data_IF_334487589604
#
_entry.id   IF_334487589604
#
_cell.length_a   1.000
_cell.length_b   1.000
_cell.length_c   1.000
_cell.angle_alpha   90.00
_cell.angle_beta   90.00
_cell.angle_gamma   90.00
#
_symmetry.space_group_name_H-M   'P 1'
#
loop_
_entity.id
_entity.type
_entity.pdbx_description
1 polymer ?
#
# COMPACT_ATOMS: atom_id res chain seq x y z
N UNK A 1 -38.67 2.25 23.84
CA UNK A 1 -38.13 2.36 22.44
C UNK A 1 -37.25 3.06 22.13
N UNK A 2 -35.88 3.00 22.84
CA UNK A 2 -34.89 3.82 22.49
C UNK A 2 -33.18 3.94 22.97
N UNK A 3 -33.24 2.54 22.73
CA UNK A 3 -31.80 1.82 23.18
C UNK A 3 -31.05 1.42 21.50
N UNK A 4 -31.36 1.96 20.45
CA UNK A 4 -30.74 1.64 19.01
C UNK A 4 -30.51 2.18 18.55
N UNK A 5 -30.32 3.97 19.00
CA UNK A 5 -29.95 4.80 18.37
C UNK A 5 -28.52 5.53 18.80
N UNK A 6 -27.99 5.07 19.51
CA UNK A 6 -26.63 5.75 20.05
C UNK A 6 -25.68 4.99 19.86
N UNK A 7 -25.61 3.91 18.96
CA UNK A 7 -24.19 3.48 18.29
C UNK A 7 -24.36 4.16 17.15
N UNK A 8 -23.43 5.33 17.32
CA UNK A 8 -22.92 6.13 16.27
C UNK A 8 -21.19 5.46 16.08
N UNK A 9 -21.40 5.17 15.27
CA UNK A 9 -19.69 5.11 14.30
C UNK A 9 -18.51 4.39 15.12
N UNK A 10 -18.75 4.39 15.98
CA UNK A 10 -17.14 4.04 17.18
C UNK A 10 -17.18 2.58 17.19
N UNK A 11 -16.00 2.25 16.44
CA UNK A 11 -15.57 0.95 17.18
C UNK A 11 -14.69 1.57 18.48
N UNK A 12 -15.20 0.68 19.11
CA UNK A 12 -14.06 0.44 20.72
C UNK A 12 -13.38 0.81 20.64
N UNK A 13 -12.73 2.62 21.61
CA UNK A 13 -11.40 2.81 21.16
C UNK A 13 -10.29 1.03 21.84
N UNK A 14 -10.41 0.62 22.46
CA UNK A 14 -9.80 -0.42 23.09
C UNK A 14 -9.67 -1.53 21.89
N UNK A 15 -10.13 -1.36 20.45
CA UNK A 15 -9.92 -2.08 19.81
C UNK A 15 -8.69 -1.35 18.64
N UNK A 16 -8.66 -0.25 18.88
CA UNK A 16 -7.91 0.88 17.83
C UNK A 16 -7.09 1.80 18.71
N UNK A 17 -6.59 1.81 19.97
CA UNK A 17 -6.18 2.47 20.52
C UNK A 17 -4.66 2.44 20.22
N UNK A 18 -4.22 1.76 19.73
CA UNK A 18 -2.44 1.75 19.01
C UNK A 18 -2.65 2.47 17.35
N UNK A 19 -3.82 2.23 17.01
CA UNK A 19 -3.34 2.62 15.17
C UNK A 19 -3.79 3.78 14.88
N UNK A 20 -4.09 4.74 15.84
CA UNK A 20 -3.83 6.41 14.91
C UNK A 20 -2.85 7.27 15.14
N UNK A 21 -2.30 7.93 14.63
CA UNK A 21 -0.77 8.68 14.87
C UNK A 21 -1.09 9.59 15.25
N UNK A 22 -0.35 10.16 17.04
CA UNK A 22 -0.76 11.38 17.24
C UNK A 22 0.01 13.01 16.29
N UNK A 23 -0.83 13.72 16.03
CA UNK A 23 -0.81 14.84 15.90
C UNK A 23 0.54 15.39 16.33
N UNK A 24 1.81 15.94 15.48
CA UNK A 24 2.66 16.40 16.12
C UNK A 24 1.97 18.12 15.26
N UNK A 25 2.21 19.43 16.61
CA UNK A 25 2.07 20.41 16.27
C UNK A 25 3.32 21.29 16.16
N UNK A 26 3.49 21.34 15.39
CA UNK A 26 4.45 22.71 14.66
C UNK A 26 4.10 24.06 14.57
N UNK A 27 4.14 24.58 16.10
CA UNK A 27 4.38 25.93 16.29
C UNK A 27 6.24 26.19 16.56
N UNK A 28 6.61 25.37 16.99
CA UNK A 28 7.99 25.81 17.80
C UNK A 28 8.63 24.29 16.64
N UNK A 29 10.35 24.55 16.88
CA UNK A 29 10.74 23.10 16.09
C UNK A 29 10.70 22.07 17.49
N UNK A 30 10.46 20.79 16.74
CA UNK A 30 10.42 19.62 17.56
C UNK A 30 11.38 18.65 16.96
N UNK A 31 11.85 17.83 17.76
CA UNK A 31 13.23 16.86 17.95
C UNK A 31 11.77 15.79 17.55
N UNK A 32 11.92 14.33 17.16
CA UNK A 32 11.88 13.28 16.51
C UNK A 32 12.85 12.54 16.89
N UNK A 33 12.50 11.42 18.18
CA UNK A 33 13.96 10.75 18.01
C UNK A 33 13.45 9.00 17.75
N UNK A 34 14.17 8.44 16.77
CA UNK A 34 13.90 7.28 15.78
C UNK A 34 14.52 6.29 16.27
N UNK A 35 14.12 4.88 16.87
CA UNK A 35 14.74 4.01 17.60
C UNK A 35 14.81 2.68 16.55
N UNK A 36 16.00 2.03 15.68
CA UNK A 36 15.77 0.70 15.16
C UNK A 36 16.25 -0.23 16.24
N UNK A 37 15.56 -0.83 16.25
CA UNK A 37 15.54 -2.16 16.98
C UNK A 37 16.20 -3.05 16.57
N UNK A 38 16.35 -3.47 15.04
CA UNK A 38 17.59 -4.37 14.27
C UNK A 38 18.51 -4.67 14.56
N UNK A 39 19.52 -5.61 14.38
CA UNK A 39 20.79 -5.47 14.72
C UNK A 39 21.65 -5.12 13.49
N UNK A 40 21.15 -4.62 12.59
CA UNK A 40 21.45 -3.90 10.64
C UNK A 40 20.98 -2.66 10.84
N UNK A 41 22.10 -1.97 9.78
CA UNK A 41 21.17 -0.50 8.88
C UNK A 41 20.38 -1.18 8.50
N UNK A 42 19.22 0.41 8.30
CA UNK A 42 18.20 0.21 7.24
C UNK A 42 17.84 1.45 6.70
N UNK A 43 17.48 1.46 5.51
CA UNK A 43 16.62 2.87 5.15
C UNK A 43 15.06 2.63 4.80
N UNK A 44 14.29 3.84 5.49
CA UNK A 44 13.20 3.45 6.13
C UNK A 44 12.34 4.98 5.70
N UNK A 45 10.93 4.97 4.97
CA UNK A 45 10.36 6.12 5.42
C UNK A 45 9.62 6.23 6.63
N UNK A 46 9.45 7.30 6.91
CA UNK A 46 9.16 7.82 8.56
C UNK A 46 7.82 8.49 8.23
N UNK A 47 6.92 8.30 9.17
CA UNK A 47 5.64 9.21 8.39
C UNK A 47 5.02 9.42 9.87
N UNK A 48 4.70 10.69 9.96
CA UNK A 48 4.51 11.78 11.12
C UNK A 48 2.72 12.47 10.55
N UNK A 49 2.33 12.77 11.22
CA UNK A 49 0.94 13.19 11.42
C UNK A 49 1.09 14.36 11.86
N UNK A 50 1.13 15.74 11.01
CA UNK A 50 1.50 17.32 11.48
C UNK A 50 0.20 17.95 11.04
N UNK A 51 0.33 19.44 11.82
CA UNK A 51 -0.11 20.15 11.70
C UNK A 51 -0.50 21.25 10.74
N UNK A 52 0.55 21.19 9.81
CA UNK A 52 1.23 22.50 8.87
C UNK A 52 1.80 21.80 8.11
N UNK A 53 1.45 22.57 6.55
CA UNK A 53 2.28 21.46 5.42
C UNK A 53 3.10 22.48 5.17
N UNK A 54 3.65 23.43 6.30
CA UNK A 54 5.24 24.03 5.91
C UNK A 54 5.99 24.03 6.67
N UNK A 55 6.68 22.53 6.10
CA UNK A 55 7.59 22.35 7.41
C UNK A 55 9.13 22.00 6.58
N UNK A 56 10.22 21.92 7.08
CA UNK A 56 11.06 21.76 6.70
C UNK A 56 11.72 20.44 7.77
N UNK A 57 12.40 19.14 7.60
CA UNK A 57 12.68 18.34 8.12
C UNK A 57 14.29 18.70 8.25
N UNK A 58 14.97 18.51 9.24
CA UNK A 58 16.79 18.88 9.51
C UNK A 58 17.37 17.07 9.62
N UNK A 59 18.02 16.09 9.40
CA UNK A 59 18.50 15.81 9.76
C UNK A 59 20.22 16.25 10.63
N UNK A 60 20.94 15.05 10.72
CA UNK A 60 22.28 15.42 10.97
C UNK A 60 23.40 16.06 10.38
N UNK A 61 23.12 15.91 9.25
CA UNK A 61 24.00 16.43 7.90
C UNK A 61 22.80 17.76 7.14
N UNK A 62 22.06 18.50 8.14
CA UNK A 62 20.98 19.72 7.01
C UNK A 62 20.08 18.75 6.69
N UNK A 63 19.67 20.14 5.82
CA UNK A 63 17.75 19.27 5.72
C UNK A 63 17.51 18.33 4.80
N UNK A 64 16.72 17.36 5.09
CA UNK A 64 16.93 16.22 3.97
C UNK A 64 14.98 16.74 3.19
N UNK A 65 15.07 16.02 2.09
CA UNK A 65 13.92 15.89 1.29
C UNK A 65 13.03 15.28 2.13
N UNK A 66 11.86 15.72 2.15
CA UNK A 66 10.34 15.58 2.45
C UNK A 66 9.17 15.64 1.16
N UNK A 67 7.90 14.78 1.66
CA UNK A 67 7.04 15.17 0.88
C UNK A 67 5.47 15.26 1.80
N UNK A 68 4.75 16.07 1.85
CA UNK A 68 3.65 16.64 2.37
C UNK A 68 2.50 15.76 1.57
N UNK A 69 1.79 14.52 2.25
CA UNK A 69 0.23 13.72 1.58
C UNK A 69 -0.51 14.08 2.43
N UNK A 70 -1.97 14.14 1.67
CA UNK A 70 -3.02 14.05 2.88
C UNK A 70 -2.78 13.02 3.81
N UNK A 71 -3.41 13.37 4.68
CA UNK A 71 -3.68 12.68 5.93
C UNK A 71 -5.07 11.69 5.67
N UNK A 72 -4.99 10.05 6.15
CA UNK A 72 -6.10 9.37 6.39
C UNK A 72 -6.08 8.78 7.58
N UNK A 73 -6.66 9.12 8.50
CA UNK A 73 -6.72 8.47 9.67
C UNK A 73 -7.34 6.60 9.16
N UNK A 74 -6.59 6.14 10.28
CA UNK A 74 -6.76 4.52 9.88
C UNK A 74 -7.70 4.04 10.55
N UNK A 75 -8.33 4.77 11.72
CA UNK A 75 -9.71 4.37 12.62
C UNK A 75 -10.79 4.85 12.08
N UNK A 76 -10.74 5.89 11.24
CA UNK A 76 -12.42 6.50 10.95
C UNK A 76 -12.42 6.01 9.95
N UNK A 77 -10.92 5.60 8.52
CA UNK A 77 -10.74 5.89 7.36
C UNK A 77 -11.55 6.76 6.72
N UNK A 78 -11.23 8.41 7.09
CA UNK A 78 -11.39 9.33 6.61
C UNK A 78 -10.84 10.40 6.18
N UNK A 79 -10.27 11.11 5.37
CA UNK A 79 -9.43 12.20 5.34
C UNK A 79 -9.83 13.15 6.31
N UNK A 80 -8.88 13.94 7.05
CA UNK A 80 -8.65 14.55 8.24
C UNK A 80 -7.95 16.45 7.54
N UNK A 81 -8.54 17.39 8.06
CA UNK A 81 -7.92 18.32 8.02
C UNK A 81 -5.88 18.60 7.89
N UNK A 82 -5.63 17.21 8.57
CA UNK A 82 -3.87 17.43 8.93
C UNK A 82 -3.26 16.99 7.91
N UNK A 83 -2.17 16.88 7.81
CA UNK A 83 -1.25 16.10 6.73
C UNK A 83 -0.41 15.39 7.15
N UNK A 84 -0.10 14.15 6.26
CA UNK A 84 1.38 13.42 6.35
C UNK A 84 2.48 13.82 5.82
N UNK A 85 3.82 14.12 6.41
CA UNK A 85 4.44 13.67 6.32
C UNK A 85 5.35 12.75 5.99
N UNK A 86 6.25 12.86 5.09
CA UNK A 86 7.24 11.78 4.90
C UNK A 86 8.05 11.95 4.17
N UNK A 87 9.58 11.51 4.82
CA UNK A 87 10.89 11.38 4.37
C UNK A 87 11.68 10.47 5.19
N UNK A 88 12.85 9.79 4.27
CA UNK A 88 13.45 8.79 4.38
C UNK A 88 14.57 9.05 5.08
N UNK A 89 15.24 8.12 6.08
CA UNK A 89 15.76 8.07 6.84
C UNK A 89 16.70 6.80 7.02
N UNK A 90 18.29 7.08 6.99
CA UNK A 90 19.21 5.97 7.29
C UNK A 90 19.23 5.72 8.84
N UNK A 91 18.56 4.71 9.38
CA UNK A 91 18.55 4.34 10.91
C UNK A 91 20.07 3.24 10.78
N UNK A 92 20.36 3.31 11.73
CA UNK A 92 22.09 3.12 12.21
C UNK A 92 21.53 1.40 12.79
N UNK A 93 22.01 -0.04 12.76
CA UNK A 93 21.73 -0.72 14.05
C UNK A 93 21.81 -0.57 15.28
N UNK A 94 20.65 -0.36 15.89
CA UNK A 94 20.53 -0.87 17.24
C UNK A 94 20.88 0.54 18.58
N UNK A 95 20.14 1.74 17.34
CA UNK A 95 20.55 2.73 17.73
C UNK A 95 19.82 3.93 17.44
N UNK A 96 19.76 5.24 17.92
CA UNK A 96 18.52 6.61 17.69
C UNK A 96 19.46 7.52 16.72
N UNK A 97 17.99 7.72 15.96
CA UNK A 97 18.39 8.81 15.22
C UNK A 97 17.71 10.14 15.21
N UNK A 98 17.99 11.22 15.45
CA UNK A 98 17.21 12.72 15.58
C UNK A 98 17.09 13.38 14.35
N UNK A 99 15.86 13.86 14.13
CA UNK A 99 15.94 14.85 13.40
C UNK A 99 14.77 16.28 13.91
N UNK A 100 14.91 17.07 13.82
CA UNK A 100 14.17 18.51 14.04
C UNK A 100 13.21 19.01 12.75
N UNK A 101 11.94 18.90 13.23
CA UNK A 101 10.79 19.69 11.98
C UNK A 101 10.71 20.72 12.71
N UNK A 102 10.43 22.39 11.94
CA UNK A 102 10.30 23.57 11.89
C UNK A 102 9.38 23.76 10.64
N UNK A 103 8.90 25.14 11.00
CA UNK A 103 7.98 25.83 10.41
C UNK A 103 9.23 26.43 9.23
N UNK A 104 9.17 26.24 8.08
CA UNK A 104 9.63 26.99 7.28
C UNK A 104 9.04 26.27 5.47
N UNK A 105 9.10 27.42 4.48
CA UNK A 105 8.84 27.28 3.03
C UNK A 105 10.07 26.29 2.41
N UNK A 106 10.77 25.37 2.79
CA UNK A 106 12.02 24.92 1.89
C UNK A 106 11.55 24.27 0.83
N UNK A 107 12.56 24.14 -0.32
CA UNK A 107 12.61 23.45 -1.59
C UNK A 107 12.80 22.48 -1.51
N UNK A 108 13.03 21.87 0.09
CA UNK A 108 13.21 20.40 -0.01
C UNK A 108 12.49 19.04 0.54
N UNK A 109 11.05 19.99 0.51
CA UNK A 109 9.41 20.01 0.81
C UNK A 109 8.50 20.28 -0.36
N UNK A 110 8.10 18.39 -0.83
CA UNK A 110 6.90 19.04 -1.65
C UNK A 110 5.78 18.60 -1.29
N UNK A 111 5.04 19.16 -2.08
CA UNK A 111 3.30 18.70 -1.50
C UNK A 111 2.92 17.92 -2.66
N UNK A 112 2.61 16.67 -2.53
CA UNK A 112 2.11 15.53 -3.81
C UNK A 112 1.40 15.95 -4.38
N UNK A 113 1.46 15.93 -5.65
CA UNK A 113 -0.22 16.49 -6.62
C UNK A 113 -1.05 14.83 -6.52
N UNK A 114 -2.61 15.25 -6.80
CA UNK A 114 -3.36 14.06 -6.43
C UNK A 114 -3.65 13.74 -8.12
N UNK A 115 -3.63 12.52 -8.43
CA UNK A 115 -4.25 12.06 -9.96
C UNK A 115 -5.37 11.19 -9.98
N UNK A 116 -6.43 12.15 -10.40
CA UNK A 116 -7.45 11.34 -9.90
C UNK A 116 -7.58 10.81 -11.92
N UNK A 117 -8.65 9.39 -11.93
CA UNK A 117 -9.16 8.73 -13.09
C UNK A 117 -10.59 9.21 -13.34
N UNK A 118 -11.45 9.76 -12.42
CA UNK A 118 -12.52 9.97 -12.61
C UNK A 118 -13.14 11.33 -11.81
N UNK A 119 -13.49 12.46 -12.60
CA UNK A 119 -14.09 13.86 -11.84
C UNK A 119 -14.90 12.86 -10.41
N UNK A 120 -14.48 12.51 -9.55
CA UNK A 120 -15.20 12.02 -8.20
C UNK A 120 -15.34 13.68 -7.70
N UNK A 121 -16.32 14.10 -7.42
CA UNK A 121 -16.90 15.25 -6.08
C UNK A 121 -16.68 15.02 -4.84
N UNK A 122 -16.75 14.11 -4.18
CA UNK A 122 -17.25 13.69 -2.72
C UNK A 122 -15.59 14.66 -2.05
N UNK A 123 -14.42 13.44 -2.73
CA UNK A 123 -12.94 13.10 -2.11
C UNK A 123 -12.23 14.60 -2.42
N UNK A 124 -12.60 15.09 -3.57
CA UNK A 124 -11.57 15.73 -4.26
C UNK A 124 -12.07 16.91 -3.54
N UNK A 125 -13.34 17.88 -3.07
CA UNK A 125 -13.77 18.78 -2.53
C UNK A 125 -12.97 18.65 -1.43
N UNK A 126 -12.67 18.35 -0.53
CA UNK A 126 -11.96 18.00 0.73
C UNK A 126 -10.43 18.23 0.23
N UNK A 127 -9.89 17.68 -0.51
CA UNK A 127 -8.47 17.50 -1.02
C UNK A 127 -8.09 18.89 -1.74
N UNK A 128 -9.12 19.18 -2.91
CA UNK A 128 -8.64 20.42 -3.85
C UNK A 128 -8.48 21.96 -2.83
N UNK A 129 -8.82 21.93 -1.65
CA UNK A 129 -8.41 22.29 -0.94
C UNK A 129 -6.52 22.85 -0.01
N UNK A 130 -6.39 22.16 -0.25
CA UNK A 130 -4.80 21.78 -0.16
C UNK A 130 -3.74 21.66 -0.61
N UNK A 131 -4.07 20.45 -1.80
CA UNK A 131 -3.68 19.61 -2.87
C UNK A 131 -3.90 19.86 -4.22
N UNK A 132 -3.07 20.21 -4.75
CA UNK A 132 -3.00 20.32 -6.65
C UNK A 132 -3.56 19.32 -7.13
N UNK A 133 -4.96 18.78 -7.88
CA UNK A 133 -5.90 17.76 -8.30
C UNK A 133 -5.83 18.00 -10.18
N UNK A 134 -5.05 16.79 -10.56
CA UNK A 134 -4.90 16.66 -11.70
C UNK A 134 -5.72 15.34 -11.91
N UNK A 135 -6.80 15.98 -13.59
CA UNK A 135 -7.63 14.51 -13.84
C UNK A 135 -6.86 13.75 -14.76
N UNK A 136 -6.48 12.44 -14.35
CA UNK A 136 -5.46 11.60 -15.76
C UNK A 136 -6.69 10.67 -16.72
N UNK A 137 -6.16 10.49 -17.61
CA UNK A 137 -6.49 9.03 -18.57
C UNK A 137 -6.78 7.86 -17.42
N UNK A 138 -7.44 7.07 -18.30
CA UNK A 138 -7.86 5.94 -17.42
C UNK A 138 -6.40 4.73 -17.76
N UNK A 139 -5.51 4.88 -18.64
CA UNK A 139 -4.41 4.49 -18.90
C UNK A 139 -3.40 5.22 -18.13
N UNK A 140 -3.23 6.03 -17.56
CA UNK A 140 -2.51 6.49 -16.84
C UNK A 140 -2.55 6.11 -15.48
N UNK A 141 -3.32 5.53 -15.11
CA UNK A 141 -3.48 4.84 -13.34
C UNK A 141 -2.75 4.07 -12.88
N UNK A 142 -1.36 4.23 -12.95
CA UNK A 142 -0.92 3.47 -12.19
C UNK A 142 0.33 3.70 -11.40
N UNK A 143 0.81 3.10 -10.04
CA UNK A 143 1.73 3.30 -9.61
C UNK A 143 3.18 2.89 -10.49
N UNK A 144 4.21 3.80 -9.97
CA UNK A 144 5.16 3.82 -10.69
C UNK A 144 6.44 3.95 -9.87
N UNK A 145 7.77 3.54 -9.83
CA UNK A 145 9.46 3.76 -9.37
C UNK A 145 9.97 3.30 -10.91
N UNK A 146 11.77 3.66 -10.27
CA UNK A 146 12.50 2.99 -11.40
C UNK A 146 12.01 1.39 -11.16
N UNK A 147 11.75 0.52 -10.40
CA UNK A 147 11.62 -0.84 -10.51
C UNK A 147 10.36 -1.64 -10.28
N UNK A 148 9.43 -1.11 -10.13
CA UNK A 148 7.66 -1.44 -9.62
C UNK A 148 7.08 -0.60 -10.89
N UNK A 149 6.23 -0.84 -11.65
CA UNK A 149 4.86 -0.35 -12.23
C UNK A 149 3.80 -1.61 -11.47
N UNK A 150 2.84 -1.22 -11.17
CA UNK A 150 1.14 -1.58 -10.63
C UNK A 150 0.35 -0.51 -11.28
N UNK A 151 -0.08 -1.39 -12.52
CA UNK A 151 -1.34 -1.44 -12.50
C UNK A 151 -2.63 -1.36 -11.72
N UNK A 152 -3.59 -0.53 -12.44
CA UNK A 152 -4.80 -0.38 -11.13
C UNK A 152 -5.70 -0.30 -12.29
N UNK A 153 -7.17 -0.96 -11.59
CA UNK A 153 -8.43 -0.62 -12.20
C UNK A 153 -8.84 0.61 -11.67
N UNK A 154 -9.25 1.98 -13.02
CA UNK A 154 -9.30 3.27 -12.83
C UNK A 154 -10.89 3.20 -12.20
N UNK A 155 -11.72 2.49 -11.84
CA UNK A 155 -13.01 2.45 -11.65
C UNK A 155 -12.99 2.36 -10.04
N UNK A 156 -12.06 1.23 -9.69
CA UNK A 156 -12.85 0.92 -8.50
C UNK A 156 -10.98 0.34 -7.63
N UNK A 157 -9.80 1.11 -8.14
CA UNK A 157 -8.96 0.94 -7.59
C UNK A 157 -8.03 -0.39 -7.36
N UNK A 158 -8.64 -1.31 -7.30
CA UNK A 158 -8.28 -2.71 -7.24
C UNK A 158 -6.94 -3.07 -8.67
N UNK A 159 -5.77 -3.88 -7.37
CA UNK A 159 -4.79 -4.36 -9.09
C UNK A 159 -5.48 -5.10 -9.82
N UNK A 160 -5.11 -4.55 -11.12
CA UNK A 160 -5.91 -5.03 -12.28
C UNK A 160 -4.98 -4.93 -13.29
N UNK A 161 -3.85 -5.98 -13.63
CA UNK A 161 -3.33 -5.82 -14.82
C UNK A 161 -4.50 -6.71 -16.01
N UNK A 162 -4.70 -5.98 -16.83
CA UNK A 162 -5.52 -6.31 -18.25
C UNK A 162 -4.93 -7.28 -18.97
N UNK A 163 -5.36 -8.83 -19.45
CA UNK A 163 -4.90 -9.51 -20.02
C UNK A 163 -4.71 -8.86 -21.82
N UNK A 164 -3.38 -7.69 -21.86
CA UNK A 164 -3.68 -7.18 -22.56
C UNK A 164 -2.53 -8.04 -24.16
N UNK A 165 -3.18 -8.66 -24.99
CA UNK A 165 -2.16 -8.91 -26.25
C UNK A 165 -2.39 -7.46 -27.05
N UNK A 166 -1.92 -6.45 -26.49
CA UNK A 166 -1.76 -5.28 -27.53
C UNK A 166 -1.28 -4.30 -26.49
N UNK A 167 0.20 -4.02 -26.81
CA UNK A 167 0.64 -2.43 -26.56
C UNK A 167 2.09 -2.41 -26.39
N UNK A 168 2.60 -3.04 -27.24
CA UNK A 168 4.24 -2.50 -27.58
C UNK A 168 4.16 -0.76 -27.57
N UNK A 169 4.14 -0.07 -26.52
CA UNK A 169 4.92 1.19 -26.80
C UNK A 169 6.56 1.17 -25.92
N UNK A 170 7.30 0.94 -27.17
CA UNK A 170 9.02 1.92 -27.10
C UNK A 170 9.08 2.93 -26.24
N UNK A 171 10.03 2.92 -25.39
CA UNK A 171 10.85 4.19 -24.73
C UNK A 171 12.61 3.88 -25.33
N UNK A 172 12.57 3.45 -26.36
CA UNK A 172 14.13 3.66 -27.22
C UNK A 172 14.78 4.76 -26.17
N UNK A 173 15.46 4.45 -25.67
CA UNK A 173 17.02 5.09 -25.28
C UNK A 173 17.88 3.94 -25.68
N UNK A 174 18.54 3.98 -26.56
CA UNK A 174 19.50 3.70 -27.29
C UNK A 174 20.38 2.53 -26.50
N UNK A 175 19.79 1.48 -26.87
CA UNK A 175 21.15 0.05 -26.20
C UNK A 175 21.64 -0.88 -26.77
N UNK A 176 22.30 -1.38 -28.09
CA UNK A 176 22.32 -2.69 -28.29
C UNK A 176 22.78 -3.77 -27.27
N UNK A 177 22.51 -4.59 -26.68
CA UNK A 177 23.18 -5.73 -26.00
C UNK A 177 22.79 -7.06 -27.14
N UNK A 178 24.17 -7.30 -27.46
CA UNK A 178 24.60 -8.74 -28.04
C UNK A 178 25.12 -9.64 -26.84
N UNK A 179 24.37 -10.58 -27.16
CA UNK A 179 23.84 -11.42 -26.18
C UNK A 179 25.30 -12.66 -26.61
N UNK A 180 26.73 -12.71 -25.63
CA UNK A 180 27.37 -14.08 -25.47
C UNK A 180 27.26 -14.62 -24.79
N UNK A 181 27.42 -15.60 -25.09
CA UNK A 181 26.95 -17.01 -24.53
C UNK A 181 27.27 -17.45 -23.42
N UNK A 182 28.72 -17.39 -23.16
CA UNK A 182 29.58 -18.26 -22.16
C UNK A 182 29.71 -17.20 -21.12
N UNK A 183 29.86 -17.79 -19.88
CA UNK A 183 30.01 -17.43 -18.82
C UNK A 183 29.22 -18.45 -17.78
N UNK A 184 30.32 -19.24 -17.02
CA UNK A 184 29.89 -19.85 -16.13
C UNK A 184 29.42 -19.69 -14.83
N UNK A 185 28.80 -20.58 -13.57
CA UNK A 185 28.83 -20.47 -12.37
C UNK A 185 28.49 -19.50 -11.75
N UNK A 186 27.72 -19.26 -11.02
CA UNK A 186 27.50 -18.68 -9.26
C UNK A 186 26.86 -19.85 -8.15
N UNK A 187 27.64 -20.53 -7.79
CA UNK A 187 26.54 -21.47 -6.67
C UNK A 187 26.52 -20.64 -5.45
N UNK A 188 25.18 -20.62 -4.84
CA UNK A 188 25.21 -20.65 -3.39
C UNK A 188 24.40 -18.97 -3.30
N UNK A 189 23.22 -18.85 -2.60
CA UNK A 189 22.54 -18.32 -1.42
C UNK A 189 21.19 -18.46 -1.36
N UNK A 190 20.70 -19.30 -0.62
CA UNK A 190 19.63 -20.02 -0.41
C UNK A 190 18.82 -18.32 0.64
N UNK A 191 17.93 -18.08 -0.13
CA UNK A 191 16.79 -16.96 0.64
C UNK A 191 15.26 -17.09 0.03
N UNK A 192 14.53 -17.86 0.66
CA UNK A 192 13.53 -17.56 0.09
C UNK A 192 12.40 -16.21 0.52
N UNK A 193 12.83 -15.34 -0.20
CA UNK A 193 11.88 -14.22 -0.29
C UNK A 193 10.99 -14.41 -1.21
N UNK A 194 9.23 -14.23 -1.40
CA UNK A 194 8.86 -13.88 -2.63
C UNK A 194 9.20 -12.83 -2.97
N UNK A 195 10.06 -13.12 -3.97
CA UNK A 195 10.51 -11.59 -4.80
C UNK A 195 9.36 -11.23 -5.84
N UNK A 196 8.50 -9.98 -5.89
CA UNK A 196 7.68 -9.75 -7.17
C UNK A 196 9.05 -9.05 -7.68
N UNK A 197 9.79 -9.83 -8.18
CA UNK A 197 10.90 -9.06 -9.76
C UNK A 197 9.88 -8.99 -10.53
N UNK A 198 9.03 -7.70 -10.82
CA UNK A 198 9.24 -7.39 -12.23
C UNK A 198 10.46 -6.61 -12.56
N UNK A 199 11.25 -7.52 -13.12
CA UNK A 199 12.43 -7.11 -14.10
C UNK A 199 12.02 -5.87 -14.58
N UNK A 200 12.71 -4.93 -15.01
CA UNK A 200 12.48 -3.85 -16.00
C UNK A 200 13.49 -4.42 -17.16
N UNK A 201 13.71 -5.47 -17.60
CA UNK A 201 14.22 -5.97 -18.50
C UNK A 201 13.05 -6.91 -19.31
N UNK A 202 12.41 -5.91 -19.62
CA UNK A 202 11.06 -6.62 -20.24
C UNK A 202 10.62 -7.62 -21.42
N UNK A 203 9.57 -8.24 -20.47
CA UNK A 203 8.62 -9.12 -21.47
C UNK A 203 7.61 -9.32 -20.90
N UNK A 204 7.78 -9.64 -19.65
CA UNK A 204 6.69 -10.95 -19.09
C UNK A 204 6.48 -9.54 -17.91
N UNK A 205 5.15 -9.17 -17.68
CA UNK A 205 4.24 -8.69 -16.54
C UNK A 205 3.38 -9.97 -15.77
N UNK A 206 3.89 -9.98 -14.96
CA UNK A 206 2.97 -10.69 -13.60
C UNK A 206 1.71 -10.39 -13.71
N UNK A 207 0.83 -11.31 -13.99
CA UNK A 207 -0.93 -10.65 -14.41
C UNK A 207 -1.38 -11.23 -12.74
N UNK A 208 -1.58 -9.96 -12.10
CA UNK A 208 -2.36 -10.33 -10.70
C UNK A 208 -3.84 -9.07 -10.91
N UNK A 209 -4.58 -9.94 -10.61
CA UNK A 209 -5.53 -9.74 -10.14
C UNK A 209 -6.54 -9.91 -8.40
N UNK A 210 -6.89 -8.69 -7.88
CA UNK A 210 -7.18 -8.86 -6.89
C UNK A 210 -8.52 -8.67 -7.35
N UNK A 211 -9.47 -9.12 -6.28
CA UNK A 211 -11.20 -9.10 -6.05
C UNK A 211 -11.24 -9.49 -4.14
N UNK A 212 -12.39 -8.96 -3.88
CA UNK A 212 -12.70 -8.91 -2.61
C UNK A 212 -14.34 -10.03 -2.91
N UNK A 213 -14.35 -11.02 -2.14
CA UNK A 213 -15.43 -11.91 -1.73
C UNK A 213 -15.93 -12.31 -0.62
N UNK A 214 -17.24 -12.52 -0.13
CA UNK A 214 -17.53 -13.16 1.31
C UNK A 214 -18.16 -14.19 0.74
N UNK A 215 -17.94 -15.38 2.07
CA UNK A 215 -19.26 -16.14 2.47
C UNK A 215 -20.12 -15.81 3.21
N UNK A 216 -21.23 -16.42 2.57
CA UNK A 216 -22.41 -16.59 3.88
C UNK A 216 -22.87 -17.66 4.84
N UNK A 217 -22.48 -17.79 5.71
CA UNK A 217 -22.44 -18.83 6.69
C UNK A 217 -23.05 -18.61 8.16
N UNK A 218 -24.21 -19.03 8.25
CA UNK A 218 -25.04 -19.17 9.53
C UNK A 218 -24.51 -19.99 10.87
N UNK A 219 -23.61 -21.08 10.11
CA UNK A 219 -23.24 -22.51 10.91
C UNK A 219 -21.83 -21.98 11.24
N UNK A 220 -21.06 -20.86 10.64
CA UNK A 220 -20.48 -20.53 11.37
C UNK A 220 -19.99 -19.71 12.32
N UNK A 221 -18.64 -19.70 13.02
CA UNK A 221 -18.37 -19.08 14.38
C UNK A 221 -17.16 -18.79 14.96
N UNK A 222 -16.80 -18.47 16.23
CA UNK A 222 -15.82 -18.10 16.54
C UNK A 222 -13.87 -19.01 16.39
N UNK A 223 -14.72 -20.26 16.30
CA UNK A 223 -13.88 -21.52 16.56
C UNK A 223 -13.76 -22.20 14.78
N UNK A 224 -15.32 -22.28 14.19
CA UNK A 224 -15.39 -23.41 12.98
C UNK A 224 -15.81 -22.10 12.11
N UNK A 225 -15.44 -22.56 10.75
CA UNK A 225 -15.51 -21.86 9.18
C UNK A 225 -16.16 -22.68 8.82
N UNK A 226 -17.62 -23.13 9.03
CA UNK A 226 -18.69 -23.91 7.98
C UNK A 226 -18.98 -23.40 6.87
N UNK A 227 -18.09 -23.68 5.69
CA UNK A 227 -18.46 -23.02 4.65
C UNK A 227 -18.84 -24.22 2.91
N UNK A 228 -19.05 -25.51 3.76
CA UNK A 228 -19.08 -26.42 2.94
C UNK A 228 -20.10 -26.34 1.82
N UNK A 229 -21.25 -25.67 2.07
CA UNK A 229 -22.33 -25.36 1.31
C UNK A 229 -22.80 -23.84 1.57
N UNK A 230 -21.24 -22.84 1.67
CA UNK A 230 -21.53 -21.45 2.00
C UNK A 230 -21.77 -20.96 0.30
N UNK A 231 -22.59 -20.14 0.15
CA UNK A 231 -22.59 -18.93 -0.67
C UNK A 231 -21.33 -18.08 -0.90
N UNK A 232 -20.97 -18.24 -1.89
CA UNK A 232 -19.76 -17.21 -2.38
C UNK A 232 -20.08 -15.99 -3.11
N UNK A 233 -20.31 -14.76 -2.87
CA UNK A 233 -20.75 -13.18 -3.02
C UNK A 233 -19.43 -12.47 -3.51
N UNK A 234 -19.32 -12.52 -4.84
CA UNK A 234 -18.20 -11.14 -5.20
C UNK A 234 -18.76 -10.21 -4.33
N UNK A 235 -17.66 -9.28 -3.78
CA UNK A 235 -18.06 -7.72 -3.19
C UNK A 235 -17.81 -7.07 -4.46
N UNK A 236 -19.26 -6.47 -4.84
CA UNK A 236 -18.51 -5.28 -6.06
C UNK A 236 -18.31 -3.82 -5.05
N UNK A 237 -17.15 -3.49 -6.23
CA UNK A 237 -16.48 -2.12 -5.61
C UNK A 237 -17.02 -0.98 -6.06
N UNK A 238 -18.12 -1.09 -7.09
CA UNK A 238 -18.79 -0.52 -8.49
C UNK A 238 -19.07 1.21 -7.50
N UNK A 239 -18.81 1.67 -6.31
CA UNK A 239 -19.55 2.97 -5.84
C UNK A 239 -17.82 3.23 -5.06
N UNK A 240 -16.78 2.07 -4.87
CA UNK A 240 -15.45 2.75 -4.42
C UNK A 240 -14.86 4.57 -5.32
N UNK A 241 -14.38 5.14 -4.21
CA UNK A 241 -13.90 6.43 -5.02
C UNK A 241 -12.00 6.07 -4.71
N UNK A 242 -11.69 6.32 -5.87
CA UNK A 242 -10.04 6.10 -6.09
C UNK A 242 -9.14 7.34 -6.92
N UNK A 243 -7.75 7.28 -5.66
CA UNK A 243 -7.04 8.32 -6.72
C UNK A 243 -5.60 8.17 -6.32
N UNK A 244 -4.57 8.63 -6.99
CA UNK A 244 -2.88 8.52 -6.46
C UNK A 244 -2.82 10.18 -6.13
N UNK A 245 -2.06 9.29 -4.72
CA UNK A 245 -1.18 10.30 -4.28
C UNK A 245 0.46 10.31 -5.16
N UNK A 246 0.57 11.06 -5.53
CA UNK A 246 1.97 10.81 -6.19
C UNK A 246 2.71 12.07 -5.89
N UNK A 247 4.30 11.67 -5.34
CA UNK A 247 5.41 12.30 -4.58
C UNK A 247 6.53 12.11 -5.09
N UNK A 248 7.47 12.42 -4.78
CA UNK A 248 8.90 12.01 -5.11
C UNK A 248 9.58 10.72 -4.20
N UNK A 249 9.27 10.62 -2.86
CA UNK A 249 9.63 9.23 -2.28
C UNK A 249 8.41 8.26 -2.06
N UNK A 250 7.44 8.60 -2.39
CA UNK A 250 6.70 7.47 -2.73
C UNK A 250 5.26 7.79 -3.49
N UNK A 251 4.33 6.67 -4.00
CA UNK A 251 3.37 6.84 -4.67
C UNK A 251 2.52 6.14 -4.07
N UNK A 252 1.45 6.87 -3.93
CA UNK A 252 -0.36 5.59 -2.80
C UNK A 252 -1.07 6.34 -4.15
N UNK A 253 -1.77 4.57 -4.09
CA UNK A 253 -3.23 4.49 -4.66
C UNK A 253 -4.34 4.45 -3.15
N UNK A 254 -5.34 5.07 -3.23
CA UNK A 254 -6.43 4.85 -2.43
C UNK A 254 -7.38 4.45 -2.76
N UNK A 255 -8.33 3.63 -2.26
CA UNK A 255 -9.41 3.40 -2.22
C UNK A 255 -10.38 2.94 -1.38
N UNK A 256 -11.83 3.75 -1.66
CA UNK A 256 -12.32 3.83 -0.06
C UNK A 256 -13.89 3.47 -0.99
N UNK A 257 -14.22 2.13 -0.49
CA UNK A 257 -15.67 2.10 -0.33
C UNK A 257 -16.33 1.87 0.83
N UNK A 258 -17.18 1.06 0.75
CA UNK A 258 -18.65 1.15 2.10
C UNK A 258 -17.65 -0.07 3.01
N UNK A 259 -17.28 -1.33 2.72
CA UNK A 259 -16.61 -1.83 3.66
C UNK A 259 -15.23 -2.10 3.39
N UNK A 260 -14.23 -1.53 2.79
CA UNK A 260 -13.44 -1.76 2.04
C UNK A 260 -12.83 -0.40 2.01
N UNK A 261 -11.19 0.06 2.25
CA UNK A 261 -10.28 1.17 2.46
C UNK A 261 -9.44 0.71 2.46
N UNK A 262 -8.44 0.62 1.09
CA UNK A 262 -7.11 0.12 0.37
C UNK A 262 -6.06 1.16 0.18
N UNK A 263 -5.23 1.06 0.91
CA UNK A 263 -3.98 1.80 0.39
C UNK A 263 -3.08 1.10 -0.31
N UNK A 264 -2.76 1.79 -1.67
CA UNK A 264 -1.57 0.76 -1.90
C UNK A 264 -0.25 1.64 -2.15
N UNK A 265 1.17 1.58 -1.93
CA UNK A 265 2.11 2.16 -2.13
C UNK A 265 3.05 1.37 -2.69
N UNK A 266 4.06 2.35 -3.37
CA UNK A 266 5.27 2.33 -3.83
C UNK A 266 6.67 2.77 -3.57
N UNK A 267 7.53 2.54 -2.74
CA UNK A 267 8.29 3.38 -2.45
C UNK A 267 9.14 3.96 -3.10
N UNK A 268 9.89 4.82 -3.34
CA UNK A 268 11.33 5.27 -4.49
C UNK A 268 12.54 5.90 -3.28
N UNK A 269 12.44 4.61 -2.34
CA UNK A 269 13.84 4.91 -1.92
C UNK A 269 14.51 3.28 -2.36
N UNK A 270 15.99 3.51 -2.12
CA UNK A 270 17.19 2.36 -2.14
C UNK A 270 16.64 1.66 -0.93
N UNK A 271 17.35 0.35 -1.31
CA UNK A 271 17.06 -0.76 -0.18
C UNK A 271 16.07 -1.83 -0.32
N UNK A 272 15.50 -2.53 1.32
CA UNK A 272 14.20 -3.66 1.43
C UNK A 272 13.09 -2.74 0.70
N UNK A 273 12.95 -2.05 0.76
CA UNK A 273 11.62 -1.19 0.28
C UNK A 273 11.57 -0.65 -1.16
N UNK A 274 12.52 -0.46 -2.20
CA UNK A 274 12.22 -0.49 -3.31
C UNK A 274 11.60 -1.37 -4.34
N UNK A 275 11.74 -2.49 -4.18
CA UNK A 275 10.87 -3.51 -5.08
C UNK A 275 9.53 -4.12 -4.10
N UNK A 276 8.95 -3.22 -3.28
CA UNK A 276 7.85 -3.91 -2.96
C UNK A 276 6.65 -2.77 -3.12
N UNK A 277 5.66 -3.73 -3.11
CA UNK A 277 4.38 -3.36 -2.95
C UNK A 277 3.71 -2.98 -1.85
N UNK A 278 3.47 -2.34 -1.12
CA UNK A 278 2.89 -2.10 -0.06
C UNK A 278 1.52 -2.11 0.35
N UNK A 279 0.86 -3.05 0.85
CA UNK A 279 -0.88 -3.04 0.76
C UNK A 279 -1.24 -2.84 2.45
N UNK A 280 -2.44 -1.79 2.55
CA UNK A 280 -3.12 -1.62 3.85
C UNK A 280 -4.14 -1.91 3.84
N UNK A 281 -5.11 -2.30 4.81
CA UNK A 281 -6.51 -2.81 4.39
C UNK A 281 -7.03 -2.26 5.50
N UNK A 282 -8.58 -1.35 5.59
CA UNK A 282 -9.19 -1.30 6.49
C UNK A 282 -10.64 -1.85 6.53
N UNK A 283 -11.31 -2.65 7.03
CA UNK A 283 -11.95 -3.56 7.02
C UNK A 283 -13.11 -3.27 7.65
N UNK A 284 -14.55 -3.06 7.52
CA UNK A 284 -15.58 -2.64 8.38
C UNK A 284 -16.62 -3.61 7.56
N UNK A 285 -17.04 -4.79 8.07
CA UNK A 285 -18.07 -6.06 7.83
C UNK A 285 -19.16 -5.74 9.41
N UNK A 286 -19.37 -4.62 10.06
CA UNK A 286 -20.58 -4.64 10.88
C UNK A 286 -21.72 -4.09 10.59
N UNK A 287 -21.90 -4.54 9.24
CA UNK A 287 -23.01 -4.07 8.06
C UNK A 287 -23.12 -5.22 7.37
N UNK A 288 -22.17 -6.34 7.66
CA UNK A 288 -22.28 -7.74 6.71
C UNK A 288 -23.03 -8.32 7.67
N UNK A 289 -24.04 -9.31 8.18
CA UNK A 289 -24.56 -10.09 8.85
C UNK A 289 -24.12 -12.00 8.40
N UNK A 290 -23.83 -12.43 8.99
CA UNK A 290 -23.22 -14.04 8.82
C UNK A 290 -22.35 -14.22 7.48
N UNK A 291 -21.22 -13.20 7.33
CA UNK A 291 -20.14 -13.09 6.58
C UNK A 291 -18.84 -13.10 6.66
N UNK A 292 -18.26 -14.12 5.79
CA UNK A 292 -16.70 -14.02 5.91
C UNK A 292 -15.74 -13.29 5.03
N UNK A 293 -15.44 -11.82 5.00
CA UNK A 293 -14.85 -11.63 3.90
C UNK A 293 -13.37 -11.69 3.29
N UNK A 294 -12.89 -11.72 2.66
CA UNK A 294 -11.67 -12.93 2.13
C UNK A 294 -11.44 -11.76 0.57
N UNK A 295 -10.20 -11.16 0.86
CA UNK A 295 -9.52 -10.71 -0.36
C UNK A 295 -8.66 -11.43 -0.97
N UNK A 296 -8.89 -11.83 -2.45
CA UNK A 296 -8.03 -12.53 -3.26
C UNK A 296 -7.52 -12.04 -4.32
N UNK A 297 -6.05 -12.63 -4.80
CA UNK A 297 -5.21 -12.35 -6.23
C UNK A 297 -5.37 -13.58 -6.72
N UNK A 298 -5.53 -13.31 -7.82
CA UNK A 298 -5.48 -14.24 -9.24
C UNK A 298 -4.21 -13.80 -9.64
N UNK A 299 -3.35 -15.01 -9.75
CA UNK A 299 -2.33 -14.98 -10.86
C UNK A 299 -2.22 -15.55 -11.98
N UNK A 300 -1.16 -15.38 -13.02
CA UNK A 300 -0.99 -16.13 -14.09
C UNK A 300 0.32 -17.10 -13.81
N UNK A 301 0.68 -17.47 -12.34
CA UNK A 301 1.91 -18.25 -12.15
C UNK A 301 1.50 -19.72 -12.07
N UNK A 302 2.25 -20.54 -12.58
CA UNK A 302 2.12 -21.63 -13.09
C UNK A 302 2.93 -22.36 -11.51
N UNK A 303 1.82 -22.69 -10.93
CA UNK A 303 2.02 -23.84 -9.51
C UNK A 303 2.97 -24.74 -9.79
N UNK A 304 4.51 -25.19 -9.19
CA UNK A 304 4.61 -27.03 -9.21
C UNK A 304 3.65 -27.81 -8.29
N UNK A 305 4.68 -28.69 -8.05
CA UNK A 305 3.87 -29.67 -6.99
C UNK A 305 3.51 -29.00 -6.12
N UNK A 306 3.79 -27.76 -5.61
CA UNK A 306 3.23 -27.12 -3.91
C UNK A 306 2.57 -26.21 -4.77
N UNK A 307 1.54 -26.14 -4.26
CA UNK A 307 -0.14 -25.07 -4.65
C UNK A 307 -0.05 -23.85 -3.62
N UNK A 308 0.82 -24.15 -2.57
CA UNK A 308 1.15 -23.10 -2.04
C UNK A 308 2.05 -22.96 -0.22
N UNK A 309 2.62 -21.89 0.04
CA UNK A 309 3.25 -22.01 1.04
C UNK A 309 2.49 -21.12 1.93
N UNK A 310 2.48 -21.53 3.49
CA UNK A 310 2.39 -20.63 5.01
C UNK A 310 3.15 -20.55 5.66
N UNK A 311 3.48 -19.09 6.61
CA UNK A 311 3.84 -19.57 7.63
C UNK A 311 3.64 -20.41 9.12
N UNK A 312 4.51 -20.71 9.83
CA UNK A 312 3.93 -21.10 10.72
C UNK A 312 4.65 -20.22 11.94
N UNK A 313 3.94 -19.59 12.63
CA UNK A 313 4.15 -18.80 14.08
C UNK A 313 5.26 -17.54 13.27
N UNK A 314 5.22 -17.09 12.12
CA UNK A 314 6.49 -16.51 12.00
C UNK A 314 7.66 -16.96 11.46
N UNK A 315 8.06 -18.00 11.94
CA UNK A 315 9.32 -18.44 12.21
C UNK A 315 9.79 -19.26 10.83
N UNK A 316 8.77 -20.36 10.43
CA UNK A 316 9.20 -21.70 9.62
C UNK A 316 7.68 -21.28 8.16
N UNK A 317 8.54 -21.57 7.37
CA UNK A 317 7.22 -21.76 6.03
C UNK A 317 7.11 -23.65 5.63
N UNK A 318 6.21 -23.61 5.70
CA UNK A 318 5.36 -25.23 5.48
C UNK A 318 4.83 -25.01 3.93
N UNK A 319 4.87 -25.80 3.07
CA UNK A 319 4.33 -25.96 2.18
C UNK A 319 2.86 -27.36 1.87
N UNK A 320 2.14 -26.62 0.94
CA UNK A 320 0.92 -27.78 0.87
C UNK A 320 0.94 -28.19 -0.54
N UNK A 321 0.48 -29.94 -0.30
CA UNK A 321 0.07 -29.95 -1.68
C UNK A 321 -1.24 -30.26 -1.63
N UNK A 322 -2.42 -30.47 -3.28
CA UNK A 322 -3.12 -30.83 -3.42
C UNK A 322 -2.90 -32.70 -3.77
N UNK A 323 -3.67 -33.19 -2.88
CA UNK A 323 -3.76 -34.26 -3.40
C UNK A 323 -5.06 -35.14 -4.51
N UNK A 324 -4.73 -34.59 -5.50
CA UNK A 324 -6.21 -34.69 -6.91
C UNK A 324 -6.46 -35.96 -7.02
N UNK A 325 -5.92 -37.18 -6.02
CA UNK A 325 -6.45 -38.18 -5.89
C UNK A 325 -7.73 -38.79 -5.02
N UNK A 326 -8.93 -37.75 -5.09
CA UNK A 326 -9.84 -37.96 -4.23
C UNK A 326 -10.92 -36.96 -4.56
N UNK A 327 -10.86 -36.79 -6.28
CA UNK A 327 -11.88 -35.94 -6.44
C UNK A 327 -12.85 -37.09 -7.27
#
# INVERSE_FOLDING_TARGET
MDFLNNFQDNIPLVYNESSSKKMVIVEQPKTILIYNNQPHGRMELIELQISDPNVIVIGTNGPIQAQIEPYFDTVSGKLTKSYLLVFSAHLKALSFVHFTIQKNHAATTEITQILTPLKSLRMTKYISSNFHVKTISKNEFFLQTQRILVELNPKNGLLEVPPTETLLRLLLGSAKVVFNKDSPSLKGIETAAIYTNVETDGTKRLRCKQEFSYYKSIFSGAYIMALQDAEVIKLKMTEAETFIVSGPLRQIAYTSSRFVKQRLSVNNISGAEENRLHMQLRIDIRKMSDAELVTKFATDMIADDVEYYTDSNGLQVSFYYVNNSLI
#
